data_IF_303895537738
#
_entry.id   IF_303895537738
#
_cell.length_a   1.000
_cell.length_b   1.000
_cell.length_c   1.000
_cell.angle_alpha   90.00
_cell.angle_beta   90.00
_cell.angle_gamma   90.00
#
_symmetry.space_group_name_H-M   'P 1'
#
loop_
_entity.id
_entity.type
_entity.pdbx_description
1 polymer ?
#
# COMPACT_ATOMS: atom_id res chain seq x y z
N UNK A 1 -20.16 -1.35 -0.95
CA UNK A 1 -19.00 -0.90 -0.60
C UNK A 1 -18.27 -0.87 -1.67
N UNK A 2 -17.77 0.29 -1.91
CA UNK A 2 -16.33 0.42 -3.27
C UNK A 2 -14.97 0.76 -2.09
N UNK A 3 -14.55 0.00 -2.15
CA UNK A 3 -13.18 0.05 -1.19
C UNK A 3 -12.17 0.77 -2.19
N UNK A 4 -12.35 1.95 -2.63
CA UNK A 4 -11.71 3.07 -3.62
C UNK A 4 -10.02 2.17 -3.03
N UNK A 5 -9.01 2.01 -4.02
CA UNK A 5 -7.43 1.70 -3.67
C UNK A 5 -7.00 2.70 -3.02
N UNK A 6 -6.33 2.74 -2.48
CA UNK A 6 -5.34 3.47 -1.75
C UNK A 6 -4.47 3.96 -2.48
N UNK A 7 -4.35 5.32 -3.19
CA UNK A 7 -3.09 6.01 -4.30
C UNK A 7 -1.95 6.13 -3.30
N UNK A 8 -0.81 5.66 -3.77
CA UNK A 8 0.49 5.48 -3.39
C UNK A 8 1.12 6.86 -3.63
N UNK A 9 1.27 8.09 -2.91
CA UNK A 9 1.72 9.16 -2.75
C UNK A 9 3.24 9.08 -2.99
N UNK A 10 3.98 8.55 -2.21
CA UNK A 10 5.12 8.39 -1.82
C UNK A 10 5.85 7.33 -1.09
N UNK A 11 6.40 6.29 -1.32
CA UNK A 11 7.40 5.55 -1.03
C UNK A 11 8.76 6.03 -0.44
N UNK A 12 9.01 6.17 0.65
CA UNK A 12 10.01 6.91 1.62
C UNK A 12 10.87 6.26 2.80
N UNK A 13 11.71 6.84 3.07
CA UNK A 13 12.42 6.58 4.56
C UNK A 13 12.79 7.92 5.22
N UNK A 14 12.47 7.98 6.39
CA UNK A 14 13.13 8.91 6.98
C UNK A 14 13.48 8.80 8.45
N UNK A 15 13.93 9.34 9.33
CA UNK A 15 14.58 9.82 11.24
C UNK A 15 13.10 8.64 11.42
N UNK A 16 12.06 8.39 11.50
CA UNK A 16 10.51 7.83 12.27
C UNK A 16 11.22 5.81 11.36
N UNK A 17 11.30 5.66 10.21
CA UNK A 17 11.30 4.73 9.69
C UNK A 17 10.73 4.50 7.93
N UNK A 18 10.80 3.34 7.55
CA UNK A 18 11.00 2.87 6.14
C UNK A 18 8.70 3.10 6.45
N UNK A 19 8.32 4.10 4.92
CA UNK A 19 7.00 4.06 5.00
C UNK A 19 6.31 4.14 3.68
N UNK A 20 5.07 3.88 3.54
CA UNK A 20 4.14 4.63 2.45
C UNK A 20 3.40 5.51 2.60
N UNK A 21 3.18 6.28 2.07
CA UNK A 21 2.33 7.95 2.58
C UNK A 21 1.22 7.42 1.11
N UNK A 22 0.36 7.42 1.86
CA UNK A 22 -1.26 7.10 1.00
C UNK A 22 -2.27 7.99 1.13
N UNK A 23 -2.88 8.13 0.07
CA UNK A 23 -4.24 8.90 0.04
C UNK A 23 -5.17 7.58 -0.13
N UNK A 24 -6.21 8.50 1.30
CA UNK A 24 -7.07 7.34 1.49
C UNK A 24 -8.28 8.40 1.24
N UNK A 25 -9.56 7.44 0.83
CA UNK A 25 -10.98 7.75 0.67
C UNK A 25 -11.79 7.09 1.89
N UNK A 26 -12.08 8.01 2.45
CA UNK A 26 -13.51 6.94 3.48
C UNK A 26 -14.45 7.93 3.33
N UNK A 27 -15.73 6.74 4.06
CA UNK A 27 -16.95 7.48 3.85
C UNK A 27 -17.14 8.87 4.41
N UNK A 28 -16.50 9.82 5.72
CA UNK A 28 -16.42 10.64 6.04
C UNK A 28 -15.17 11.82 5.46
N UNK A 29 -14.34 11.76 4.59
CA UNK A 29 -13.53 12.05 3.96
C UNK A 29 -12.18 11.38 3.58
N UNK A 30 -11.40 12.36 2.73
CA UNK A 30 -10.33 11.94 2.12
C UNK A 30 -8.93 12.23 3.40
N UNK A 31 -8.22 11.33 3.44
CA UNK A 31 -7.01 12.14 4.08
C UNK A 31 -5.76 11.05 3.84
N UNK A 32 -4.69 11.52 4.42
CA UNK A 32 -3.28 11.10 3.84
C UNK A 32 -2.97 10.80 4.88
N UNK A 33 -2.17 9.08 5.28
CA UNK A 33 -1.63 8.47 6.36
C UNK A 33 -0.27 8.05 6.06
N UNK A 34 0.36 7.72 7.16
CA UNK A 34 1.94 6.96 6.42
C UNK A 34 1.64 5.56 7.40
N UNK A 35 2.01 4.45 6.77
CA UNK A 35 1.91 3.47 6.48
C UNK A 35 3.54 3.07 7.33
N UNK A 36 3.38 2.40 8.04
CA UNK A 36 4.64 2.21 8.54
C UNK A 36 4.75 0.44 7.43
N UNK A 37 6.18 0.32 6.96
CA UNK A 37 6.92 -0.82 6.40
C UNK A 37 7.92 -1.44 7.05
N UNK A 38 7.84 -2.59 6.73
CA UNK A 38 9.57 -3.08 7.46
C UNK A 38 9.84 -3.24 6.30
N UNK A 39 11.59 -3.55 5.91
CA UNK A 39 12.23 -3.71 5.50
C UNK A 39 12.35 -4.59 4.25
N UNK A 40 10.91 -5.89 4.49
CA UNK A 40 11.33 -6.63 3.23
C UNK A 40 10.15 -6.02 2.48
N UNK A 41 9.15 -5.83 3.03
CA UNK A 41 7.89 -5.14 1.93
C UNK A 41 8.29 -3.37 1.44
N UNK A 42 8.90 -2.60 2.19
CA UNK A 42 9.87 -1.91 1.94
C UNK A 42 10.29 -2.07 0.27
N UNK A 43 11.71 -2.88 0.13
CA UNK A 43 12.46 -3.25 -0.82
C UNK A 43 11.14 -3.25 -2.11
N UNK A 44 10.23 -4.46 -2.33
CA UNK A 44 9.55 -5.06 -3.10
C UNK A 44 8.42 -3.82 -3.59
N UNK A 45 7.46 -2.94 -3.03
CA UNK A 45 7.07 -1.85 -2.76
C UNK A 45 7.99 -0.96 -3.70
N UNK A 46 8.88 -0.61 -3.28
CA UNK A 46 9.89 0.44 -3.77
C UNK A 46 10.23 0.03 -5.44
N UNK A 47 10.74 -1.03 -5.18
CA UNK A 47 10.83 -1.52 -6.61
C UNK A 47 9.76 -1.88 -7.93
N UNK A 48 9.00 -1.53 -7.17
CA UNK A 48 7.49 -1.41 -8.39
C UNK A 48 7.22 0.14 -8.81
N UNK A 49 7.51 0.50 -7.48
CA UNK A 49 6.51 2.33 -7.94
C UNK A 49 8.13 3.13 -8.08
N UNK A 50 9.32 2.55 -8.34
CA UNK A 50 10.03 2.90 -9.25
C UNK A 50 10.66 2.60 -10.61
N UNK A 51 10.10 1.29 -11.12
CA UNK A 51 9.91 0.68 -12.13
C UNK A 51 8.71 1.64 -13.10
N UNK A 52 8.69 2.37 -14.01
CA UNK A 52 7.39 2.70 -15.26
C UNK A 52 7.27 1.37 -15.78
N UNK A 53 6.38 0.98 -15.36
CA UNK A 53 5.95 -0.49 -16.04
C UNK A 53 5.73 -0.42 -17.45
N UNK A 54 5.34 0.56 -17.76
CA UNK A 54 4.93 0.55 -19.29
C UNK A 54 5.74 1.56 -20.18
N UNK A 55 6.30 2.71 -19.67
CA UNK A 55 7.24 3.79 -20.81
C UNK A 55 7.89 4.05 -19.61
N UNK A 56 8.81 4.28 -19.62
CA UNK A 56 10.45 4.98 -18.61
C UNK A 56 10.45 5.92 -18.91
N UNK A 57 9.80 7.07 -19.94
CA UNK A 57 9.94 8.48 -19.93
C UNK A 57 8.61 9.27 -19.56
N UNK A 58 7.30 7.96 -19.63
CA UNK A 58 6.06 8.67 -18.77
C UNK A 58 6.29 9.96 -16.93
N UNK A 59 5.07 10.35 -17.29
CA UNK A 59 6.28 10.72 -15.87
C UNK A 59 4.31 11.33 -14.85
N UNK A 60 2.98 10.56 -15.74
CA UNK A 60 1.84 10.92 -15.29
C UNK A 60 1.27 9.39 -14.88
N UNK A 61 2.20 8.63 -14.15
CA UNK A 61 2.35 7.16 -13.68
C UNK A 61 1.61 7.48 -12.32
N UNK A 62 -0.01 6.77 -12.19
CA UNK A 62 -0.49 6.49 -10.54
C UNK A 62 -0.20 5.08 -10.03
N UNK A 63 -0.09 5.21 -9.16
CA UNK A 63 0.34 4.11 -8.27
C UNK A 63 -0.99 3.80 -7.30
N UNK A 64 -1.77 2.30 -7.16
CA UNK A 64 -2.58 2.38 -6.32
C UNK A 64 -2.27 1.01 -5.19
N UNK A 65 -2.52 0.71 -3.66
CA UNK A 65 -2.33 -0.28 -3.80
C UNK A 65 -4.02 -0.84 -3.18
N UNK A 66 -3.82 -2.20 -3.91
CA UNK A 66 -5.09 -3.09 -3.74
C UNK A 66 -5.54 -3.23 -2.17
N UNK A 67 -6.36 -3.49 -1.71
CA UNK A 67 -6.79 -3.44 -0.22
C UNK A 67 -6.60 -4.98 0.22
N UNK A 68 -6.69 -5.95 -0.79
CA UNK A 68 -6.60 -7.55 -0.67
C UNK A 68 -5.39 -8.01 -0.91
N UNK A 69 -4.94 -8.97 0.31
CA UNK A 69 -3.76 -9.94 0.51
C UNK A 69 -4.44 -11.04 0.37
N UNK A 70 -3.66 -11.74 -0.49
CA UNK A 70 -3.81 -13.30 -1.08
C UNK A 70 -2.99 -13.96 -0.04
N UNK A 71 -3.19 -14.94 0.88
CA UNK A 71 -2.29 -16.10 1.52
C UNK A 71 -2.21 -16.83 0.78
N UNK A 72 -0.69 -17.90 0.49
CA UNK A 72 -0.58 -18.75 -0.61
C UNK A 72 0.13 -19.30 0.65
N UNK A 73 -0.05 -20.68 0.33
CA UNK A 73 0.66 -22.02 1.59
C UNK A 73 0.78 -23.09 -0.05
N UNK A 74 2.28 -23.28 -0.06
CA UNK A 74 2.76 -24.30 -1.41
C UNK A 74 2.38 -25.34 -0.82
N UNK A 75 2.80 -25.82 0.92
CA UNK A 75 2.85 -27.20 0.86
C UNK A 75 2.49 -27.22 2.35
N UNK A 76 1.79 -28.66 3.12
CA UNK A 76 1.28 -28.50 3.95
C UNK A 76 2.90 -28.34 5.10
N UNK A 77 2.58 -26.92 6.19
CA UNK A 77 3.83 -27.19 7.02
C UNK A 77 5.10 -25.86 6.71
N UNK A 78 4.38 -25.58 5.29
CA UNK A 78 4.83 -24.00 5.14
C UNK A 78 4.69 -22.86 5.74
N UNK A 79 5.69 -22.43 5.88
CA UNK A 79 5.28 -20.84 6.41
C UNK A 79 4.35 -20.14 5.06
N UNK A 80 3.04 -19.68 5.76
CA UNK A 80 2.75 -19.07 4.79
C UNK A 80 3.40 -17.62 3.85
N UNK A 81 3.14 -17.66 2.78
CA UNK A 81 3.75 -16.32 1.87
C UNK A 81 2.31 -15.61 1.50
N UNK A 82 2.34 -14.31 2.10
CA UNK A 82 1.35 -13.21 2.32
C UNK A 82 1.66 -12.13 0.65
N UNK A 83 0.87 -12.22 -0.19
CA UNK A 83 1.08 -11.30 -1.71
C UNK A 83 0.12 -10.24 -1.37
N UNK A 84 1.08 -9.05 -1.74
CA UNK A 84 -0.16 -7.89 -1.70
C UNK A 84 -0.22 -7.26 -3.43
N UNK A 85 -0.99 -6.46 -3.83
CA UNK A 85 -0.98 -5.81 -5.19
C UNK A 85 -0.94 -4.69 -5.12
N UNK A 86 0.02 -4.10 -6.03
CA UNK A 86 -0.35 -2.68 -6.51
C UNK A 86 -0.89 -2.47 -7.85
N UNK A 87 -1.69 -1.60 -8.10
CA UNK A 87 -2.69 -1.32 -9.56
C UNK A 87 -0.85 -0.13 -10.16
N UNK A 88 -0.77 -0.25 -11.36
CA UNK A 88 -0.12 0.50 -12.32
C UNK A 88 -0.58 1.20 -13.54
N UNK A 89 -1.23 2.73 -13.26
CA UNK A 89 -1.96 3.09 -14.24
C UNK A 89 -1.21 4.66 -14.67
N UNK A 90 -1.82 4.15 -16.20
CA UNK A 90 -0.86 5.31 -16.98
C UNK A 90 -2.07 5.60 -18.00
N UNK A 91 -2.53 6.74 -18.30
CA UNK A 91 -3.53 7.13 -18.96
C UNK A 91 -4.62 5.78 -19.08
N UNK A 92 -4.80 5.56 -19.96
CA UNK A 92 -5.91 4.13 -20.19
C UNK A 92 -5.61 2.75 -19.37
N UNK A 93 -4.07 2.46 -19.66
CA UNK A 93 -3.08 1.56 -19.47
C UNK A 93 -3.78 1.28 -17.71
N UNK A 94 -3.94 -0.23 -17.57
CA UNK A 94 -3.55 -0.44 -15.61
C UNK A 94 -2.92 -1.88 -16.14
N UNK A 95 -1.88 -2.31 -15.03
CA UNK A 95 -1.10 -3.48 -14.48
C UNK A 95 -1.42 -3.13 -13.48
N UNK A 96 -1.65 -5.01 -12.71
CA UNK A 96 -1.66 -5.37 -11.40
C UNK A 96 -0.42 -5.97 -11.46
N UNK A 97 0.33 -5.94 -10.55
CA UNK A 97 1.59 -6.17 -9.98
C UNK A 97 1.58 -6.30 -8.53
N UNK A 98 1.79 -7.84 -8.54
CA UNK A 98 1.85 -9.00 -7.05
C UNK A 98 2.97 -8.89 -6.82
N UNK A 99 3.30 -8.89 -5.28
CA UNK A 99 4.44 -8.57 -4.30
C UNK A 99 4.30 -9.33 -3.09
N UNK A 100 5.53 -10.16 -2.91
CA UNK A 100 5.54 -10.93 -1.67
C UNK A 100 5.55 -10.08 -0.64
N UNK A 101 4.71 -9.83 0.52
CA UNK A 101 4.75 -8.96 1.83
C UNK A 101 4.82 -9.74 3.04
N UNK A 102 5.22 -8.97 3.82
CA UNK A 102 5.81 -9.35 5.21
C UNK A 102 3.68 -9.51 6.02
N UNK A 103 3.87 -10.78 6.92
CA UNK A 103 2.73 -10.99 7.90
C UNK A 103 2.40 -9.67 8.32
N UNK A 104 2.75 -8.82 8.60
CA UNK A 104 2.38 -7.66 9.45
C UNK A 104 1.67 -6.75 8.54
N UNK A 105 2.57 -6.20 7.71
CA UNK A 105 1.56 -5.36 6.35
C UNK A 105 0.24 -6.20 6.40
N UNK A 106 0.42 -7.60 5.97
CA UNK A 106 -0.98 -8.27 5.35
C UNK A 106 -2.37 -8.18 6.47
N UNK A 107 -1.82 -8.33 7.57
CA UNK A 107 -2.13 -8.17 9.40
C UNK A 107 -3.16 -6.85 9.44
N UNK A 108 -2.06 -6.28 8.74
CA UNK A 108 -2.47 -4.31 8.73
C UNK A 108 -3.20 -3.82 7.84
N UNK A 109 -3.33 -4.51 6.78
CA UNK A 109 -3.83 -4.29 5.54
C UNK A 109 -5.60 -4.90 5.31
N UNK A 110 -5.74 -6.04 6.57
CA UNK A 110 -7.16 -7.13 6.73
C UNK A 110 -7.41 -6.11 7.69
N UNK A 111 -7.09 -5.65 9.13
CA UNK A 111 -7.42 -4.81 9.68
C UNK A 111 -8.14 -3.54 9.53
N UNK A 112 -7.24 -2.78 8.47
CA UNK A 112 -7.71 -2.07 7.27
C UNK A 112 -9.23 -1.83 6.98
N UNK A 113 -9.00 -2.71 6.05
CA UNK A 113 -10.32 -3.54 5.56
C UNK A 113 -11.44 -4.09 6.51
N UNK A 114 -11.27 -4.55 7.17
CA UNK A 114 -12.26 -4.57 8.38
C UNK A 114 -13.23 -3.83 9.07
N UNK A 115 -11.95 -2.89 9.97
CA UNK A 115 -12.23 -1.91 11.07
C UNK A 115 -12.56 -0.52 10.88
N UNK A 116 -11.83 -0.14 9.58
CA UNK A 116 -11.51 1.49 9.43
C UNK A 116 -12.71 1.84 8.80
N UNK A 117 -13.66 2.70 9.07
CA UNK A 117 -15.03 2.85 8.51
C UNK A 117 -15.15 4.62 8.56
N UNK A 118 -14.35 5.27 9.33
CA UNK A 118 -14.37 6.86 8.96
C UNK A 118 -12.84 7.24 9.70
N UNK A 119 -12.10 8.31 9.09
CA UNK A 119 -10.74 8.95 9.45
C UNK A 119 -10.11 8.83 11.03
N UNK A 120 -11.37 9.12 11.50
CA UNK A 120 -11.23 8.88 13.86
C UNK A 120 -10.47 7.96 13.68
N UNK A 121 -10.56 6.77 13.31
CA UNK A 121 -10.14 5.10 13.63
C UNK A 121 -8.84 4.88 13.38
N UNK A 122 -8.82 5.78 12.17
CA UNK A 122 -6.85 5.92 11.76
C UNK A 122 -6.14 7.11 12.20
N UNK A 123 -6.71 8.13 12.92
CA UNK A 123 -6.06 9.34 13.14
C UNK A 123 -5.18 9.28 13.75
N UNK A 124 -4.45 8.65 14.11
CA UNK A 124 -3.27 8.36 14.81
C UNK A 124 -1.77 7.69 13.46
N UNK A 125 -2.76 7.37 12.29
CA UNK A 125 -1.78 7.04 10.83
C UNK A 125 -1.59 8.25 10.20
N UNK A 126 -2.34 9.49 10.71
CA UNK A 126 -2.68 10.50 9.67
C UNK A 126 -1.44 10.91 9.84
N UNK A 127 -0.74 11.96 8.52
CA UNK A 127 0.25 11.95 8.20
C UNK A 127 0.75 13.39 9.04
N UNK A 128 0.29 13.96 9.20
CA UNK A 128 -0.08 15.56 9.85
C UNK A 128 0.74 15.22 11.56
N UNK A 129 0.66 14.13 11.94
CA UNK A 129 1.23 13.79 13.58
C UNK A 129 2.51 13.35 13.23
N UNK A 130 3.08 13.51 11.87
CA UNK A 130 4.37 12.80 11.90
C UNK A 130 5.47 13.91 11.22
N UNK A 131 4.68 15.47 11.47
CA UNK A 131 5.38 16.37 10.60
C UNK A 131 6.39 17.17 12.12
N UNK A 132 6.18 16.57 12.97
CA UNK A 132 6.82 17.31 14.36
C UNK A 132 8.29 16.88 14.43
#
# INVERSE_FOLDING_TARGET
MNFKNFRIIEVSKDKVGRYIKLGVQLLDGDCIIRWDLDEFTYKQIKEIVSKKHFDSLAIDYLYEIVPYVSTYQEKPKSQPYYRGAIRCIQGNRVARIEFPCSERFAGNMEWFRKEVKKVEDIKHLVWENFLK
#
